data_IF_316101188646
#
_entry.id   IF_316101188646
#
_cell.length_a   1.000
_cell.length_b   1.000
_cell.length_c   1.000
_cell.angle_alpha   90.00
_cell.angle_beta   90.00
_cell.angle_gamma   90.00
#
_symmetry.space_group_name_H-M   'P 1'
#
loop_
_entity.id
_entity.type
_entity.pdbx_description
1 polymer ?
#
# COMPACT_ATOMS: atom_id res chain seq x y z
N UNK A 1 -16.23 26.71 -17.20
CA UNK A 1 -15.58 25.21 -17.31
C UNK A 1 -15.42 25.47 -15.54
N UNK A 2 -14.65 26.34 -14.73
CA UNK A 2 -14.38 26.16 -13.57
C UNK A 2 -15.09 26.05 -12.97
N UNK A 3 -16.39 26.83 -12.53
CA UNK A 3 -17.73 27.08 -12.32
C UNK A 3 -18.42 25.68 -12.05
N UNK A 4 -18.89 25.37 -13.12
CA UNK A 4 -19.68 24.11 -13.10
C UNK A 4 -18.90 22.44 -12.89
N UNK A 5 -18.15 22.65 -13.73
CA UNK A 5 -17.33 21.06 -13.76
C UNK A 5 -15.62 21.02 -12.53
N UNK A 6 -15.12 22.10 -12.36
CA UNK A 6 -14.63 22.05 -11.25
C UNK A 6 -15.08 22.51 -9.79
N UNK A 7 -16.59 23.13 -9.94
CA UNK A 7 -17.15 23.05 -8.50
C UNK A 7 -16.29 24.28 -7.96
N UNK A 8 -16.02 25.04 -8.50
CA UNK A 8 -15.30 26.09 -7.94
C UNK A 8 -16.11 27.24 -6.79
N UNK A 9 -17.28 27.39 -7.10
CA UNK A 9 -18.36 27.35 -6.24
C UNK A 9 -18.55 27.13 -4.67
N UNK A 10 -17.92 25.98 -4.33
CA UNK A 10 -17.53 25.30 -4.10
C UNK A 10 -16.80 25.80 -2.49
N UNK A 11 -16.96 25.80 -1.16
CA UNK A 11 -15.45 25.33 -0.30
C UNK A 11 -15.18 23.61 0.17
N UNK A 12 -14.12 23.14 -0.11
CA UNK A 12 -13.98 21.92 0.40
C UNK A 12 -13.34 21.91 1.66
N UNK A 13 -13.72 20.70 2.48
CA UNK A 13 -13.03 20.47 3.27
C UNK A 13 -12.66 18.77 3.19
N UNK A 14 -11.32 18.29 3.54
CA UNK A 14 -10.90 16.86 3.08
C UNK A 14 -11.16 16.21 4.25
N UNK A 15 -11.32 14.52 3.79
CA UNK A 15 -11.61 13.89 4.91
C UNK A 15 -11.09 13.40 6.16
N UNK A 16 -11.25 13.57 7.20
CA UNK A 16 -11.03 12.54 8.25
C UNK A 16 -11.60 10.99 8.44
N UNK A 17 -10.86 10.45 8.46
CA UNK A 17 -11.82 8.92 8.83
C UNK A 17 -10.52 8.01 9.63
N UNK A 18 -11.18 6.47 9.92
CA UNK A 18 -11.02 5.73 10.31
C UNK A 18 -11.31 4.54 9.65
N UNK A 19 -10.38 3.34 9.65
CA UNK A 19 -10.51 2.00 9.56
C UNK A 19 -10.23 0.72 10.06
N UNK A 20 -11.35 -0.33 9.89
CA UNK A 20 -10.96 -1.41 10.57
C UNK A 20 -11.77 -2.32 9.31
N UNK A 21 -10.42 -3.52 9.71
CA UNK A 21 -10.77 -4.54 8.84
C UNK A 21 -10.66 -6.11 9.14
N UNK A 22 -11.24 -6.31 8.80
CA UNK A 22 -11.55 -8.21 9.53
C UNK A 22 -11.07 -9.22 8.16
N UNK A 23 -10.05 -9.96 8.37
CA UNK A 23 -9.75 -10.73 7.38
C UNK A 23 -10.90 -12.50 7.52
N UNK A 24 -11.38 -13.32 6.89
CA UNK A 24 -11.79 -14.47 7.09
C UNK A 24 -11.40 -15.86 5.74
N UNK A 25 -10.79 -16.48 5.80
CA UNK A 25 -10.41 -17.72 5.23
C UNK A 25 -10.07 -18.73 6.01
N UNK A 26 -10.31 -20.05 5.81
CA UNK A 26 -9.50 -21.14 6.15
C UNK A 26 -8.49 -21.44 5.14
N UNK A 27 -7.36 -21.40 5.34
CA UNK A 27 -5.75 -21.30 4.61
C UNK A 27 -5.23 -23.58 5.13
N UNK A 28 -4.38 -23.76 4.34
CA UNK A 28 -4.01 -25.16 4.52
C UNK A 28 -2.52 -25.10 4.10
N UNK A 29 -1.88 -25.98 4.35
CA UNK A 29 -0.70 -26.83 3.31
C UNK A 29 -0.42 -28.47 4.06
N UNK A 30 -0.22 -28.46 2.56
CA UNK A 30 0.13 -29.98 2.64
C UNK A 30 1.40 -30.39 3.19
N UNK A 31 0.93 -31.47 4.02
CA UNK A 31 2.21 -32.44 5.00
C UNK A 31 2.77 -33.12 4.11
N UNK A 32 2.66 -33.69 3.44
CA UNK A 32 3.74 -34.35 2.41
C UNK A 32 4.86 -33.74 1.38
N UNK A 33 4.63 -32.30 1.64
CA UNK A 33 6.00 -31.34 1.05
C UNK A 33 7.05 -30.60 2.04
N UNK A 34 6.50 -31.09 3.43
CA UNK A 34 6.95 -30.20 5.10
C UNK A 34 8.28 -31.31 4.89
N UNK A 35 9.51 -31.39 4.42
CA UNK A 35 10.49 -31.63 4.60
C UNK A 35 11.46 -30.87 5.29
N UNK A 36 10.69 -31.11 6.57
CA UNK A 36 11.79 -30.38 7.72
C UNK A 36 13.29 -30.72 7.81
N UNK A 37 13.56 -30.00 7.36
CA UNK A 37 15.38 -30.04 7.07
C UNK A 37 15.96 -30.02 8.49
N UNK A 38 16.24 -31.09 8.70
CA UNK A 38 16.73 -31.71 9.96
C UNK A 38 16.43 -31.39 11.53
N UNK A 39 15.17 -32.00 11.77
CA UNK A 39 14.56 -32.08 12.63
C UNK A 39 14.19 -33.43 12.95
N UNK A 40 14.83 -34.40 13.54
CA UNK A 40 13.59 -36.17 14.07
C UNK A 40 12.91 -36.27 14.96
N UNK A 41 13.16 -35.44 15.96
CA UNK A 41 12.46 -35.22 17.37
C UNK A 41 11.12 -34.42 17.34
N UNK A 42 10.46 -34.00 16.62
CA UNK A 42 9.45 -33.57 16.68
C UNK A 42 8.09 -34.07 15.44
N UNK A 43 8.01 -34.75 15.68
CA UNK A 43 6.84 -36.00 15.00
C UNK A 43 5.69 -34.83 15.19
N UNK A 44 5.53 -34.19 14.16
CA UNK A 44 4.07 -33.81 14.20
C UNK A 44 3.03 -35.35 14.04
N UNK A 45 1.77 -35.53 14.74
CA UNK A 45 0.90 -36.68 14.34
C UNK A 45 1.12 -37.04 12.99
N UNK A 46 1.35 -38.45 12.82
CA UNK A 46 1.67 -38.72 12.04
C UNK A 46 0.52 -39.32 10.91
N UNK A 47 -0.78 -38.83 11.23
CA UNK A 47 -2.13 -39.06 10.72
C UNK A 47 -2.44 -38.02 9.88
N UNK A 48 -1.92 -36.73 10.36
CA UNK A 48 -2.65 -35.18 9.77
C UNK A 48 -2.43 -35.54 7.97
N UNK A 49 -2.80 -35.02 7.32
CA UNK A 49 -2.04 -35.07 5.92
C UNK A 49 -2.17 -33.17 5.09
N UNK A 50 -2.79 -32.69 6.15
CA UNK A 50 -2.50 -31.26 6.28
C UNK A 50 -2.41 -30.38 7.49
N UNK A 51 -1.60 -29.00 7.48
CA UNK A 51 -1.83 -28.10 8.43
C UNK A 51 -2.95 -27.20 8.37
N UNK A 52 -3.60 -27.10 8.80
CA UNK A 52 -4.71 -25.57 8.72
C UNK A 52 -4.02 -24.36 9.37
N UNK A 53 -4.77 -23.26 8.81
CA UNK A 53 -4.28 -21.91 9.04
C UNK A 53 -5.70 -21.04 9.44
N UNK A 54 -6.01 -20.33 10.52
CA UNK A 54 -6.96 -19.44 10.63
C UNK A 54 -6.44 -18.33 10.49
N UNK A 55 -7.58 -16.68 11.17
CA UNK A 55 -7.07 -15.83 10.77
C UNK A 55 -6.15 -15.77 11.85
N UNK A 56 -6.65 -16.19 12.86
CA UNK A 56 -5.10 -15.88 14.00
C UNK A 56 -4.08 -16.20 13.84
N UNK A 57 -3.70 -17.11 12.69
CA UNK A 57 -2.17 -17.41 12.32
C UNK A 57 -1.63 -16.64 11.17
N UNK A 58 -2.35 -16.61 10.48
CA UNK A 58 -1.87 -15.88 8.68
C UNK A 58 -2.31 -14.46 9.36
N UNK A 59 -2.69 -13.67 9.79
CA UNK A 59 -2.73 -12.06 9.79
C UNK A 59 -2.02 -11.70 10.90
N UNK A 60 -0.74 -10.68 10.73
CA UNK A 60 0.27 -10.66 11.66
C UNK A 60 0.95 -9.15 11.54
N UNK A 61 0.63 -8.31 12.37
CA UNK A 61 0.27 -8.14 13.74
C UNK A 61 -1.45 -8.37 13.09
N UNK A 62 -2.22 -8.79 14.13
CA UNK A 62 -3.75 -8.73 14.46
C UNK A 62 -4.40 -7.12 14.21
N UNK A 63 -3.83 -6.70 14.79
CA UNK A 63 -4.29 -5.08 14.91
C UNK A 63 -2.94 -4.27 14.14
N UNK A 64 -2.85 -3.75 12.63
CA UNK A 64 -2.11 -2.98 12.20
C UNK A 64 -3.04 -1.92 11.62
N UNK A 65 -2.74 -0.28 12.01
CA UNK A 65 -3.46 0.83 11.78
C UNK A 65 -3.68 0.70 10.24
N UNK A 66 -4.61 0.91 9.71
CA UNK A 66 -4.77 1.22 8.16
C UNK A 66 -4.14 0.14 7.10
N UNK A 67 -3.59 -1.07 7.45
CA UNK A 67 -2.87 -2.19 7.44
C UNK A 67 -3.38 -3.37 7.57
N UNK A 68 -3.25 -4.43 6.76
CA UNK A 68 -3.36 -5.61 7.25
C UNK A 68 -1.88 -6.60 6.20
N UNK A 69 -1.20 -7.48 7.12
CA UNK A 69 -0.26 -8.41 6.59
C UNK A 69 -0.96 -9.78 6.53
N UNK A 70 -1.06 -10.02 5.46
CA UNK A 70 -2.06 -11.44 5.10
C UNK A 70 -0.87 -12.52 4.75
N UNK A 71 -0.38 -13.29 5.38
CA UNK A 71 0.99 -14.21 5.67
C UNK A 71 0.10 -15.24 4.12
N UNK A 72 1.11 -15.51 3.15
CA UNK A 72 0.84 -16.32 2.38
C UNK A 72 2.11 -17.37 1.95
N UNK A 73 3.07 -17.26 2.52
CA UNK A 73 4.13 -18.05 2.40
C UNK A 73 5.15 -17.85 3.34
N UNK A 74 5.29 -19.44 3.93
CA UNK A 74 6.28 -19.10 5.35
C UNK A 74 7.83 -20.15 4.99
N UNK A 75 8.96 -19.96 6.30
CA UNK A 75 9.65 -21.05 6.32
C UNK A 75 9.89 -20.94 8.10
N UNK A 76 9.73 -22.11 8.12
CA UNK A 76 9.44 -22.54 9.54
C UNK A 76 10.60 -23.15 9.98
N UNK A 77 11.54 -22.87 11.04
CA UNK A 77 12.76 -23.37 11.36
C UNK A 77 12.97 -23.26 13.45
N UNK A 78 12.83 -24.33 13.90
CA UNK A 78 12.70 -24.85 14.97
C UNK A 78 14.43 -24.73 15.66
N UNK A 79 14.09 -24.02 16.82
CA UNK A 79 15.75 -23.32 16.84
C UNK A 79 15.70 -23.53 18.81
N UNK A 80 16.91 -23.91 19.14
CA UNK A 80 17.24 -23.56 20.52
C UNK A 80 19.24 -23.15 20.26
N UNK A 81 19.67 -22.52 21.23
CA UNK A 81 21.03 -21.78 22.10
C UNK A 81 21.60 -22.82 22.15
N UNK A 82 22.75 -23.18 20.83
CA UNK A 82 23.54 -24.13 20.49
C UNK A 82 24.70 -23.99 19.70
N UNK A 83 25.69 -24.65 19.14
CA UNK A 83 26.65 -24.37 18.23
C UNK A 83 26.64 -25.25 16.73
N UNK A 84 26.48 -24.63 15.65
CA UNK A 84 26.28 -25.41 14.45
C UNK A 84 26.52 -24.64 13.60
N UNK A 85 26.65 -25.22 12.36
CA UNK A 85 27.25 -24.49 11.02
C UNK A 85 26.26 -23.66 10.76
N UNK A 86 27.10 -22.23 10.48
CA UNK A 86 26.83 -21.75 8.98
C UNK A 86 25.35 -21.84 8.15
N UNK A 87 24.86 -20.81 7.39
CA UNK A 87 23.80 -21.18 6.17
C UNK A 87 24.62 -21.94 5.00
N UNK A 88 25.08 -23.17 4.61
CA UNK A 88 25.51 -23.67 3.91
C UNK A 88 24.83 -23.09 2.03
N UNK A 89 23.95 -22.53 1.66
CA UNK A 89 23.72 -22.11 0.76
C UNK A 89 24.30 -20.43 0.53
N UNK A 90 24.21 -20.30 1.27
CA UNK A 90 25.71 -18.69 0.64
C UNK A 90 26.94 -19.08 0.92
N UNK A 91 27.85 -18.89 -0.17
CA UNK A 91 29.21 -19.00 -0.62
C UNK A 91 29.94 -18.44 0.43
N UNK A 92 29.38 -17.21 0.86
CA UNK A 92 29.80 -16.24 2.03
C UNK A 92 30.45 -16.84 3.14
N UNK A 93 29.86 -17.51 3.57
CA UNK A 93 29.73 -18.50 5.00
C UNK A 93 30.59 -20.05 4.39
N UNK A 94 31.47 -20.19 3.83
CA UNK A 94 32.23 -21.47 3.39
C UNK A 94 33.21 -21.39 3.61
N UNK A 95 33.85 -22.49 4.09
CA UNK A 95 35.31 -22.64 4.63
C UNK A 95 35.67 -23.44 3.97
N UNK A 96 37.92 -23.11 4.10
CA UNK A 96 38.08 -24.34 4.27
C UNK A 96 38.78 -24.97 5.26
N UNK A 97 39.61 -23.68 6.16
CA UNK A 97 40.47 -24.03 7.32
C UNK A 97 39.75 -22.86 8.47
N UNK A 98 39.85 -23.03 9.28
CA UNK A 98 39.40 -22.63 10.72
C UNK A 98 39.83 -21.01 10.99
N UNK A 99 41.27 -20.86 10.51
CA UNK A 99 41.95 -19.59 9.59
C UNK A 99 40.41 -18.51 9.08
N UNK A 100 39.55 -19.18 8.34
CA UNK A 100 38.83 -18.35 7.22
C UNK A 100 37.88 -17.78 8.33
N UNK A 101 37.24 -18.57 9.34
CA UNK A 101 35.83 -18.09 10.20
C UNK A 101 36.51 -17.61 10.89
N UNK A 102 37.54 -16.95 11.08
CA UNK A 102 37.98 -15.54 12.22
C UNK A 102 36.98 -14.24 11.74
N UNK A 103 36.51 -13.59 12.55
CA UNK A 103 35.62 -12.35 11.96
C UNK A 103 36.08 -11.20 13.12
N UNK A 104 36.49 -9.88 12.27
CA UNK A 104 36.00 -8.67 13.00
C UNK A 104 34.89 -8.63 13.37
N UNK A 105 34.56 -7.63 14.77
CA UNK A 105 33.36 -7.46 15.26
C UNK A 105 32.19 -6.62 14.11
N UNK A 106 32.89 -5.78 13.24
CA UNK A 106 32.01 -5.20 12.48
C UNK A 106 31.05 -5.81 11.26
N UNK A 107 31.73 -7.36 11.59
CA UNK A 107 30.92 -8.45 10.12
C UNK A 107 29.90 -9.31 11.00
N UNK A 108 29.74 -9.21 12.68
CA UNK A 108 28.84 -9.95 13.05
C UNK A 108 27.03 -9.79 12.70
N UNK A 109 27.30 -8.29 12.39
CA UNK A 109 25.44 -8.02 11.77
C UNK A 109 25.22 -8.86 10.43
N UNK A 110 26.36 -9.92 9.87
CA UNK A 110 26.10 -10.31 8.26
C UNK A 110 25.73 -11.96 8.69
N UNK A 111 26.08 -12.30 10.31
CA UNK A 111 25.62 -13.60 10.64
C UNK A 111 24.66 -13.77 10.89
N UNK A 112 23.89 -15.17 11.67
CA UNK A 112 22.83 -15.65 12.60
C UNK A 112 23.39 -16.09 13.71
N UNK A 113 24.85 -15.82 13.94
CA UNK A 113 25.72 -15.78 15.57
C UNK A 113 26.92 -15.84 15.08
N UNK A 114 27.50 -15.69 16.35
CA UNK A 114 28.92 -15.49 17.18
C UNK A 114 29.78 -16.53 16.27
N UNK A 115 30.90 -16.58 15.26
CA UNK A 115 31.47 -17.35 14.83
C UNK A 115 32.52 -17.74 15.95
N UNK A 116 32.51 -19.05 16.11
CA UNK A 116 33.47 -19.74 16.97
C UNK A 116 35.00 -20.11 16.63
N UNK A 117 35.25 -19.71 15.53
CA UNK A 117 36.37 -19.63 14.66
C UNK A 117 36.78 -21.29 13.93
N UNK A 118 36.05 -22.15 14.48
CA UNK A 118 36.01 -23.72 13.80
C UNK A 118 35.46 -23.27 12.27
N UNK A 119 35.84 -24.62 11.70
CA UNK A 119 35.36 -25.07 10.25
C UNK A 119 34.53 -26.59 10.29
N UNK A 120 33.69 -26.63 10.01
CA UNK A 120 32.51 -27.97 10.54
C UNK A 120 32.30 -28.59 8.67
N UNK A 121 31.98 -29.73 8.95
CA UNK A 121 31.00 -30.14 7.29
C UNK A 121 29.62 -29.50 7.73
N UNK A 122 28.96 -29.36 6.55
CA UNK A 122 27.82 -29.17 6.30
C UNK A 122 26.83 -30.51 6.11
N UNK A 123 25.46 -30.22 6.51
CA UNK A 123 24.84 -31.40 5.76
C UNK A 123 25.24 -31.63 4.60
N UNK A 124 25.60 -30.98 3.49
CA UNK A 124 25.79 -31.63 2.21
C UNK A 124 27.21 -31.56 2.25
N UNK A 125 27.20 -32.83 1.38
CA UNK A 125 28.58 -33.56 1.23
C UNK A 125 29.11 -32.72 0.25
N UNK A 126 30.39 -32.27 0.87
CA UNK A 126 32.22 -32.08 0.03
C UNK A 126 31.69 -30.08 0.61
N UNK A 127 30.65 -29.64 1.25
CA UNK A 127 30.62 -28.18 1.32
C UNK A 127 31.23 -28.53 2.87
N UNK A 128 31.81 -27.59 3.94
CA UNK A 128 32.58 -26.67 4.79
C UNK A 128 31.88 -25.81 5.19
N UNK A 129 31.16 -25.02 6.10
CA UNK A 129 31.20 -23.89 6.68
C UNK A 129 31.08 -23.97 7.74
N UNK A 130 31.18 -22.25 8.73
CA UNK A 130 32.01 -21.73 9.85
C UNK A 130 31.22 -22.11 10.81
N UNK A 131 31.55 -22.66 11.56
CA UNK A 131 30.79 -22.94 13.46
C UNK A 131 30.36 -21.15 14.11
N UNK A 132 28.77 -21.12 14.30
CA UNK A 132 28.89 -20.69 14.83
C UNK A 132 28.31 -20.63 16.28
N UNK A 133 27.99 -19.90 16.89
CA UNK A 133 27.18 -19.85 18.89
C UNK A 133 26.65 -18.67 18.45
N UNK A 134 24.77 -19.58 18.63
CA UNK A 134 23.56 -18.90 18.35
C UNK A 134 22.16 -19.75 18.39
N UNK A 135 21.35 -19.45 17.76
CA UNK A 135 19.85 -20.36 17.47
C UNK A 135 20.51 -20.74 16.58
N UNK A 136 20.24 -22.46 16.70
CA UNK A 136 20.52 -23.43 16.06
C UNK A 136 19.59 -24.63 15.73
N UNK A 137 19.28 -25.02 14.42
CA UNK A 137 20.01 -24.72 13.60
C UNK A 137 19.91 -23.31 12.68
N UNK A 138 20.49 -22.85 11.59
CA UNK A 138 20.06 -21.51 11.34
C UNK A 138 19.34 -21.61 9.95
N UNK A 139 18.43 -21.18 9.84
CA UNK A 139 17.06 -20.81 9.25
C UNK A 139 17.99 -21.34 7.56
N UNK A 140 17.38 -21.99 6.89
CA UNK A 140 17.87 -22.34 5.17
C UNK A 140 16.56 -22.23 4.89
N UNK A 141 17.00 -21.47 3.53
CA UNK A 141 15.75 -20.72 2.38
C UNK A 141 16.07 -21.79 1.50
N UNK A 142 15.48 -22.77 0.98
CA UNK A 142 15.28 -23.54 -0.52
C UNK A 142 14.14 -23.79 -0.84
N UNK A 143 13.39 -24.07 -2.18
CA UNK A 143 12.32 -24.04 -2.82
C UNK A 143 11.66 -25.13 -1.57
N UNK A 144 12.25 -26.41 -1.13
CA UNK A 144 11.65 -27.25 -0.72
C UNK A 144 11.35 -26.99 0.91
N UNK A 145 11.54 -25.56 0.94
CA UNK A 145 11.48 -25.09 2.89
C UNK A 145 10.05 -23.89 2.85
N UNK A 146 10.19 -23.59 1.81
CA UNK A 146 8.57 -22.78 1.64
C UNK A 146 7.53 -23.42 1.87
N UNK A 147 7.20 -23.12 2.15
CA UNK A 147 4.87 -23.35 2.70
C UNK A 147 4.10 -22.56 2.37
N UNK A 148 3.59 -22.72 1.02
CA UNK A 148 2.86 -21.75 -0.02
C UNK A 148 1.27 -22.05 1.27
N UNK A 149 0.74 -21.11 1.67
CA UNK A 149 -0.44 -21.53 1.91
C UNK A 149 -1.88 -21.37 0.77
N UNK A 150 -2.54 -22.25 0.48
CA UNK A 150 -3.32 -22.83 -0.22
C UNK A 150 -4.87 -22.17 0.08
N UNK A 151 -5.73 -21.51 -0.78
CA UNK A 151 -6.99 -21.50 -0.48
C UNK A 151 -6.87 -19.69 -0.77
N UNK A 152 -5.97 -19.06 -0.21
CA UNK A 152 -5.57 -17.65 0.28
C UNK A 152 -6.02 -16.82 -0.67
N UNK A 153 -6.96 -16.98 -2.21
CA UNK A 153 -7.39 -16.18 -3.06
C UNK A 153 -8.93 -16.38 -3.23
N UNK A 154 -9.28 -16.81 -2.49
CA UNK A 154 -10.86 -17.34 -2.02
C UNK A 154 -11.08 -16.70 -0.36
N UNK A 155 -10.19 -15.66 -0.08
CA UNK A 155 -10.07 -15.07 1.46
C UNK A 155 -10.82 -13.78 1.31
N UNK A 156 -11.75 -13.29 2.15
CA UNK A 156 -12.54 -12.19 2.38
C UNK A 156 -12.07 -10.98 3.63
N UNK A 157 -12.19 -9.95 3.23
CA UNK A 157 -11.39 -8.59 3.67
C UNK A 157 -12.82 -7.87 3.70
N UNK A 158 -13.08 -7.69 5.11
CA UNK A 158 -14.51 -6.69 5.50
C UNK A 158 -13.47 -6.03 5.70
N UNK A 159 -14.14 -4.72 5.25
CA UNK A 159 -13.79 -3.24 5.49
C UNK A 159 -15.16 -2.53 6.15
N UNK A 160 -14.51 -1.79 7.06
CA UNK A 160 -15.35 -0.94 8.10
C UNK A 160 -14.47 0.37 7.63
N UNK A 161 -15.36 1.26 7.43
CA UNK A 161 -14.66 3.07 6.87
C UNK A 161 -15.21 3.58 7.66
N UNK A 162 -15.13 4.50 9.10
CA UNK A 162 -16.09 5.96 9.14
C UNK A 162 -15.18 7.28 9.13
N UNK A 163 -15.91 8.14 7.91
CA UNK A 163 -15.19 9.05 8.18
C UNK A 163 -16.11 10.21 8.29
N UNK A 164 -15.59 11.35 8.10
CA UNK A 164 -15.66 13.07 8.89
C UNK A 164 -14.96 14.15 7.65
N UNK A 165 -16.32 14.84 7.46
CA UNK A 165 -15.48 16.49 7.27
C UNK A 165 -15.81 17.21 7.98
N UNK A 166 -14.74 17.64 9.03
CA UNK A 166 -15.14 18.58 10.50
C UNK A 166 -15.44 19.58 10.14
N UNK A 167 -15.18 19.95 9.07
CA UNK A 167 -15.99 21.81 8.77
C UNK A 167 -17.30 21.93 8.98
N UNK A 168 -17.73 20.72 7.93
CA UNK A 168 -19.62 20.44 7.74
C UNK A 168 -20.19 19.63 8.96
N UNK A 169 -19.25 19.29 9.93
CA UNK A 169 -20.44 18.37 10.82
C UNK A 169 -20.71 17.06 10.29
N UNK A 170 -20.07 16.25 8.94
CA UNK A 170 -20.92 15.40 8.33
C UNK A 170 -20.20 13.78 8.49
N UNK A 171 -20.77 13.01 8.98
CA UNK A 171 -20.15 11.68 9.16
C UNK A 171 -20.62 10.87 8.67
N UNK A 172 -20.51 9.85 7.58
CA UNK A 172 -20.82 8.82 7.23
C UNK A 172 -20.08 7.47 7.63
N UNK A 173 -20.77 6.41 7.41
CA UNK A 173 -19.89 4.53 7.01
C UNK A 173 -20.36 4.37 5.65
N UNK A 174 -19.01 3.47 5.18
CA UNK A 174 -19.17 3.00 3.61
C UNK A 174 -20.69 2.18 4.08
N UNK A 175 -20.61 1.32 5.43
CA UNK A 175 -21.96 0.72 5.36
C UNK A 175 -23.10 1.35 5.80
N UNK A 176 -24.46 1.26 4.48
CA UNK A 176 -25.49 1.98 4.78
C UNK A 176 -26.16 1.48 5.99
N UNK A 177 -27.43 2.28 6.69
CA UNK A 177 -27.79 1.99 7.72
C UNK A 177 -29.18 0.73 7.89
N UNK A 178 -29.17 0.73 7.07
CA UNK A 178 -29.93 -0.56 5.94
C UNK A 178 -29.58 -1.89 6.00
N UNK A 179 -28.66 -1.91 5.70
CA UNK A 179 -27.68 -2.80 5.82
C UNK A 179 -28.03 -4.48 6.96
N UNK A 180 -28.25 -5.21 6.29
CA UNK A 180 -27.96 -6.08 7.32
C UNK A 180 -26.62 -7.56 7.66
N UNK A 181 -26.66 -7.87 8.85
CA UNK A 181 -25.86 -8.88 9.33
C UNK A 181 -25.26 -9.90 8.00
N UNK A 182 -26.83 -10.69 7.72
CA UNK A 182 -26.96 -11.39 6.87
C UNK A 182 -26.82 -11.07 5.59
N UNK A 183 -27.05 -10.45 5.15
CA UNK A 183 -26.29 -9.23 3.69
C UNK A 183 -25.13 -9.32 4.14
N UNK A 184 -24.40 -9.20 4.92
CA UNK A 184 -23.07 -8.76 5.07
C UNK A 184 -22.25 -10.29 5.15
N UNK A 185 -22.93 -11.06 5.35
CA UNK A 185 -22.56 -12.68 5.50
C UNK A 185 -22.26 -13.25 4.28
N UNK A 186 -22.82 -13.06 3.27
CA UNK A 186 -22.76 -13.12 2.11
C UNK A 186 -22.76 -12.46 1.13
N UNK A 187 -23.15 -11.20 0.49
CA UNK A 187 -22.39 -10.23 -0.02
C UNK A 187 -21.08 -10.46 -0.09
N UNK A 188 -20.20 -10.40 -1.79
CA UNK A 188 -19.14 -10.05 -1.94
C UNK A 188 -18.98 -8.62 -3.04
N UNK A 189 -18.68 -7.49 -2.91
CA UNK A 189 -18.41 -6.53 -3.71
C UNK A 189 -18.22 -6.60 -4.81
N UNK A 190 -19.20 -6.24 -5.89
CA UNK A 190 -18.75 -5.63 -7.04
C UNK A 190 -19.20 -4.24 -7.71
N UNK A 191 -18.57 -3.27 -8.06
CA UNK A 191 -18.59 -1.91 -8.44
C UNK A 191 -20.02 -1.98 -9.03
N UNK A 192 -20.77 -2.84 -9.97
CA UNK A 192 -21.59 -2.85 -11.10
C UNK A 192 -22.87 -3.23 -10.28
N UNK A 193 -22.92 -4.83 -9.98
CA UNK A 193 -23.94 -5.10 -8.81
C UNK A 193 -23.96 -5.25 -7.83
N UNK A 194 -22.50 -5.21 -6.84
CA UNK A 194 -23.20 -4.59 -5.59
C UNK A 194 -22.12 -4.14 -4.98
N UNK A 195 -22.20 -2.58 -5.40
CA UNK A 195 -21.45 -1.55 -4.56
C UNK A 195 -21.17 -1.21 -3.34
N UNK A 196 -22.39 -1.69 -2.44
CA UNK A 196 -22.66 -1.67 -1.12
C UNK A 196 -21.94 -2.54 -0.07
N UNK A 197 -21.93 -3.97 -0.64
CA UNK A 197 -21.48 -4.71 0.22
C UNK A 197 -19.37 -4.43 0.56
N UNK A 198 -19.65 -3.90 2.03
CA UNK A 198 -18.27 -4.21 2.13
C UNK A 198 -16.78 -5.04 2.29
N UNK A 199 -17.42 -6.07 1.85
CA UNK A 199 -16.58 -7.06 1.94
C UNK A 199 -16.25 -7.81 0.23
N UNK A 200 -14.82 -7.92 0.33
CA UNK A 200 -14.29 -8.19 -0.24
C UNK A 200 -13.43 -9.43 -0.94
N UNK A 201 -13.32 -10.03 -2.02
CA UNK A 201 -12.17 -11.28 -2.19
C UNK A 201 -11.16 -10.90 -2.44
N UNK A 202 -10.06 -11.50 -2.15
CA UNK A 202 -8.49 -11.16 -2.19
C UNK A 202 -8.15 -11.68 -3.76
N UNK A 203 -8.64 -12.58 -4.34
CA UNK A 203 -8.32 -13.45 -5.94
C UNK A 203 -8.44 -11.69 -6.40
N UNK A 204 -10.06 -11.02 -6.56
CA UNK A 204 -10.83 -9.99 -7.20
C UNK A 204 -9.32 -8.62 -7.14
N UNK A 205 -9.15 -8.27 -5.35
CA UNK A 205 -8.58 -7.23 -4.91
C UNK A 205 -7.08 -7.56 -5.83
N UNK A 206 -6.23 -9.35 -6.35
CA UNK A 206 -5.30 -9.02 -6.64
C UNK A 206 -5.37 -8.98 -8.10
N UNK A 207 -6.75 -8.84 -8.95
CA UNK A 207 -7.06 -9.05 -10.71
C UNK A 207 -6.84 -7.57 -10.98
N UNK A 208 -7.62 -6.88 -9.71
CA UNK A 208 -7.45 -5.63 -10.30
C UNK A 208 -5.86 -5.05 -9.91
N UNK A 209 -5.31 -4.80 -8.89
CA UNK A 209 -4.26 -4.38 -8.91
C UNK A 209 -2.99 -4.89 -9.59
N UNK A 210 -3.08 -6.18 -10.14
CA UNK A 210 -2.07 -6.78 -10.96
C UNK A 210 -2.53 -7.43 -12.06
N UNK A 211 -3.01 -7.38 -12.90
CA UNK A 211 -3.49 -8.04 -14.38
C UNK A 211 -2.63 -9.49 -14.08
N UNK A 212 -1.65 -9.15 -14.66
CA UNK A 212 -0.27 -10.24 -14.81
C UNK A 212 -0.52 -11.40 -13.75
N UNK A 213 -0.78 -12.38 -14.46
CA UNK A 213 -0.90 -14.12 -13.99
C UNK A 213 0.37 -13.81 -13.32
N UNK A 214 2.05 -13.75 -13.85
CA UNK A 214 3.29 -14.38 -13.18
C UNK A 214 3.11 -13.18 -11.69
N UNK A 215 3.46 -12.17 -12.56
CA UNK A 215 3.26 -11.30 -11.09
C UNK A 215 2.73 -11.50 -9.98
N UNK A 216 1.48 -12.00 -9.94
CA UNK A 216 0.74 -12.35 -9.10
C UNK A 216 1.00 -13.76 -8.56
N UNK A 217 0.99 -14.85 -9.41
CA UNK A 217 2.08 -15.37 -8.44
C UNK A 217 3.68 -15.49 -7.92
N UNK A 218 4.04 -14.53 -8.36
CA UNK A 218 5.06 -14.58 -7.28
C UNK A 218 5.08 -13.46 -6.34
N UNK A 219 3.82 -12.33 -6.16
CA UNK A 219 3.54 -11.93 -5.00
C UNK A 219 2.82 -12.95 -3.75
N UNK A 220 2.33 -13.89 -3.99
CA UNK A 220 1.89 -14.94 -3.39
C UNK A 220 3.10 -15.62 -3.23
N UNK A 221 4.20 -15.98 -3.62
CA UNK A 221 5.33 -16.80 -3.16
C UNK A 221 6.39 -15.68 -2.46
N UNK A 222 6.44 -14.54 -2.95
CA UNK A 222 7.62 -13.75 -2.23
C UNK A 222 6.91 -12.46 -1.29
N UNK A 223 5.98 -12.58 -1.46
CA UNK A 223 5.20 -11.17 -0.40
C UNK A 223 5.24 -10.19 -1.53
N UNK A 224 4.27 -9.15 -1.26
CA UNK A 224 3.68 -7.55 -2.09
C UNK A 224 3.64 -6.88 -1.42
N UNK A 225 3.30 -5.97 -1.70
CA UNK A 225 2.35 -4.77 -1.13
C UNK A 225 1.23 -3.91 -2.18
N UNK A 226 0.09 -4.48 -1.72
CA UNK A 226 -1.48 -3.65 -2.49
C UNK A 226 -1.82 -2.63 -1.88
N UNK A 227 -2.40 -1.25 -2.65
CA UNK A 227 -2.66 -0.15 -2.05
C UNK A 227 -4.58 -0.61 -2.59
N UNK A 228 -5.33 -0.34 -1.35
CA UNK A 228 -6.58 -0.58 -1.04
C UNK A 228 -7.07 1.20 -1.02
N UNK A 229 -7.29 1.96 -1.92
CA UNK A 229 -7.66 3.36 -2.18
C UNK A 229 -9.34 3.09 -1.59
N UNK A 230 -9.98 3.70 -1.13
CA UNK A 230 -11.32 4.42 -0.59
C UNK A 230 -11.55 5.98 -0.80
N UNK A 231 -12.21 6.01 -1.54
CA UNK A 231 -12.26 7.84 -2.08
C UNK A 231 -13.61 7.86 -1.91
N UNK A 232 -13.70 8.83 -1.50
CA UNK A 232 -15.08 10.02 -1.02
C UNK A 232 -15.05 11.30 -1.67
N UNK A 233 -15.25 11.40 -2.45
CA UNK A 233 -15.62 12.58 -3.56
C UNK A 233 -17.40 13.00 -2.99
N UNK A 234 -17.58 13.49 -2.18
CA UNK A 234 -18.47 14.01 -1.65
C UNK A 234 -19.10 15.42 -2.01
N UNK A 235 -20.32 15.82 -2.85
CA UNK A 235 -21.62 17.03 -3.08
C UNK A 235 -22.32 17.26 -1.80
N UNK A 236 -22.20 18.36 -1.30
CA UNK A 236 -23.03 18.42 0.36
C UNK A 236 -24.37 19.42 -0.18
N UNK A 237 -24.43 19.80 -1.74
CA UNK A 237 -25.15 20.58 -2.45
C UNK A 237 -26.48 19.66 -2.36
N UNK A 238 -25.66 18.46 -2.77
CA UNK A 238 -26.92 17.37 -2.61
C UNK A 238 -27.32 16.81 -1.26
N UNK A 239 -28.44 15.52 -1.49
CA UNK A 239 -28.69 14.64 0.03
C UNK A 239 -27.18 13.52 0.10
N UNK A 240 -26.66 14.18 0.84
CA UNK A 240 -24.79 13.78 1.82
C UNK A 240 -25.22 11.84 1.76
N UNK A 241 -26.31 11.80 2.18
CA UNK A 241 -26.79 10.47 2.13
C UNK A 241 -26.42 9.22 0.81
N UNK A 242 -26.05 10.27 -0.57
CA UNK A 242 -25.98 9.62 -1.36
C UNK A 242 -24.23 9.79 -2.08
N UNK A 243 -23.77 10.13 -0.80
CA UNK A 243 -22.20 9.98 -1.32
C UNK A 243 -21.76 8.72 -0.75
N UNK A 244 -21.08 8.11 -1.35
CA UNK A 244 -20.74 6.75 -1.16
C UNK A 244 -19.04 6.61 -1.85
N UNK A 245 -18.37 5.48 -1.08
CA UNK A 245 -16.33 6.01 -1.34
C UNK A 245 -16.55 5.34 -2.73
N UNK A 246 -15.97 5.04 -3.54
CA UNK A 246 -15.32 4.29 -4.69
C UNK A 246 -13.97 3.98 -4.14
N UNK A 247 -13.85 2.51 -4.77
CA UNK A 247 -12.67 1.89 -4.25
C UNK A 247 -11.65 1.14 -5.61
N UNK A 248 -10.67 1.52 -5.33
CA UNK A 248 -9.37 1.41 -6.39
C UNK A 248 -8.55 0.37 -5.49
N UNK A 249 -7.96 -0.52 -6.37
CA UNK A 249 -7.17 -1.62 -6.06
C UNK A 249 -5.66 -1.35 -6.88
N UNK A 250 -4.30 -1.07 -6.37
CA UNK A 250 -3.08 -1.10 -7.15
C UNK A 250 -2.14 -1.86 -6.72
N UNK A 251 -1.27 -2.26 -7.20
CA UNK A 251 0.28 -2.99 -6.56
C UNK A 251 0.90 -1.54 -6.35
N UNK A 252 1.77 -1.35 -4.91
CA UNK A 252 2.35 -0.43 -4.35
C UNK A 252 3.60 -0.53 -4.86
N UNK A 253 4.13 -1.90 -4.55
CA UNK A 253 5.75 -2.38 -4.74
C UNK A 253 5.81 -2.39 -6.17
N UNK A 254 7.24 -1.92 -6.89
CA UNK A 254 7.67 -2.48 -8.16
C UNK A 254 7.91 -4.14 -8.25
N UNK A 255 7.19 -4.21 -9.48
CA UNK A 255 7.02 -5.10 -10.11
C UNK A 255 8.30 -6.34 -10.20
N UNK A 256 7.96 -7.53 -10.10
CA UNK A 256 9.54 -8.09 -10.10
C UNK A 256 10.45 -8.29 -11.25
N UNK A 257 9.56 -8.27 -12.26
CA UNK A 257 10.47 -8.42 -13.66
C UNK A 257 11.60 -6.81 -13.92
N UNK A 258 11.12 -5.94 -13.24
CA UNK A 258 11.93 -4.60 -12.87
C UNK A 258 12.97 -4.62 -11.73
N UNK A 259 13.31 -5.27 -11.37
CA UNK A 259 13.99 -5.83 -10.02
C UNK A 259 15.18 -6.02 -10.36
N UNK A 260 16.58 -6.02 -9.77
CA UNK A 260 17.32 -7.14 -9.80
C UNK A 260 18.06 -7.45 -8.53
N UNK A 261 17.45 -7.19 -7.73
CA UNK A 261 17.52 -7.21 -5.96
C UNK A 261 16.58 -7.32 -5.12
N UNK A 262 16.57 -7.02 -4.36
CA UNK A 262 15.69 -7.13 -3.12
C UNK A 262 14.10 -6.86 -3.65
N UNK A 263 13.30 -7.77 -3.65
CA UNK A 263 11.99 -8.33 -4.38
C UNK A 263 10.99 -8.36 -3.28
N UNK A 264 9.97 -8.21 -3.22
CA UNK A 264 8.73 -8.48 -2.30
C UNK A 264 8.29 -8.06 -0.87
N UNK A 265 7.71 -8.55 -0.15
CA UNK A 265 7.83 -8.40 1.10
C UNK A 265 7.91 -9.49 2.03
N UNK A 266 8.85 -9.19 3.33
CA UNK A 266 8.69 -10.14 4.12
C UNK A 266 9.13 -9.86 5.52
N UNK A 267 9.22 -10.38 7.08
CA UNK A 267 9.56 -10.34 7.51
C UNK A 267 9.65 -11.53 8.35
N UNK A 268 10.51 -11.60 10.07
CA UNK A 268 11.08 -12.70 10.81
C UNK A 268 10.12 -12.32 12.14
N UNK A 269 9.68 -13.24 12.83
CA UNK A 269 9.37 -13.30 14.26
C UNK A 269 9.38 -14.59 14.92
N UNK A 270 9.43 -14.28 16.05
CA UNK A 270 9.88 -15.77 16.81
C UNK A 270 8.92 -16.22 17.78
N UNK A 271 8.16 -17.29 18.13
CA UNK A 271 7.79 -18.02 19.25
C UNK A 271 8.48 -18.76 20.03
N UNK A 272 8.47 -18.40 21.15
CA UNK A 272 9.69 -18.64 22.95
C UNK A 272 8.69 -20.24 23.50
N UNK A 273 9.24 -20.94 23.67
CA UNK A 273 8.80 -22.15 24.55
C UNK A 273 9.95 -22.76 25.68
N UNK A 274 9.79 -23.46 26.65
CA UNK A 274 10.61 -24.36 27.22
C UNK A 274 10.32 -25.80 27.15
N UNK A 275 11.10 -26.59 26.94
CA UNK A 275 10.93 -28.03 27.37
C UNK A 275 11.99 -28.60 27.88
N UNK A 276 11.63 -29.47 29.08
CA UNK A 276 12.60 -29.89 30.10
C UNK A 276 13.39 -29.15 30.59
N UNK A 277 13.51 -27.91 30.98
CA UNK A 277 14.33 -26.84 31.47
C UNK A 277 15.03 -26.14 30.37
N UNK A 278 14.93 -26.67 28.62
CA UNK A 278 15.96 -25.94 28.02
C UNK A 278 15.10 -24.99 26.96
N UNK A 279 15.85 -24.00 26.78
CA UNK A 279 14.74 -23.08 25.73
C UNK A 279 14.89 -23.42 24.03
N UNK A 280 13.75 -23.15 23.82
CA UNK A 280 13.41 -23.24 22.59
C UNK A 280 12.85 -22.11 21.88
N UNK A 281 13.10 -21.81 20.45
CA UNK A 281 11.90 -21.07 19.52
C UNK A 281 11.39 -21.14 18.85
N UNK A 282 10.23 -21.30 18.07
CA UNK A 282 10.31 -21.59 16.55
C UNK A 282 10.57 -20.23 15.76
N UNK A 283 11.25 -20.30 14.91
CA UNK A 283 11.48 -18.89 14.09
C UNK A 283 10.62 -18.99 12.89
N UNK A 284 9.62 -17.99 12.43
CA UNK A 284 9.00 -18.05 11.20
C UNK A 284 9.59 -16.82 10.44
N UNK A 285 9.91 -16.68 9.22
CA UNK A 285 10.11 -16.33 8.13
C UNK A 285 8.82 -16.03 7.17
N UNK A 286 8.12 -15.21 7.51
CA UNK A 286 6.86 -14.78 6.66
C UNK A 286 6.83 -13.68 5.49
N UNK A 287 6.69 -14.29 4.22
CA UNK A 287 6.10 -13.90 3.23
C UNK A 287 4.39 -13.71 2.80
N UNK A 288 4.19 -12.47 2.26
CA UNK A 288 2.66 -12.25 2.36
C UNK A 288 2.43 -10.82 1.71
N UNK A 289 0.92 -10.48 2.05
CA UNK A 289 0.46 -9.41 1.03
C UNK A 289 0.18 -8.49 2.43
N UNK A 290 1.16 -7.69 1.85
CA UNK A 290 0.35 -6.37 2.78
C UNK A 290 -0.59 -5.24 2.13
N UNK A 291 -1.34 -4.87 2.30
CA UNK A 291 -2.83 -4.35 2.17
C UNK A 291 -2.30 -3.02 2.96
N UNK A 292 -2.59 -1.94 2.06
CA UNK A 292 -2.23 -0.53 2.96
C UNK A 292 -3.68 0.09 2.37
N UNK A 293 -4.35 0.29 3.35
CA UNK A 293 -5.49 1.45 3.44
C UNK A 293 -5.20 2.52 3.35
N UNK A 294 -5.50 3.42 1.99
CA UNK A 294 -5.36 4.45 2.41
C UNK A 294 -6.60 5.00 1.85
N UNK A 295 -7.17 6.50 2.34
CA UNK A 295 -8.76 7.01 2.42
C UNK A 295 -8.55 8.21 2.07
N UNK A 296 -8.94 8.74 0.60
CA UNK A 296 -9.05 9.96 0.31
C UNK A 296 -10.32 10.73 -0.09
N UNK A 297 -10.27 11.50 -0.51
CA UNK A 297 -11.60 12.21 -0.67
C UNK A 297 -11.92 14.14 0.11
N UNK A 298 -12.89 14.55 -0.31
CA UNK A 298 -13.38 15.68 -0.05
C UNK A 298 -14.61 15.85 0.05
N UNK A 299 -14.79 17.07 0.58
CA UNK A 299 -16.86 16.85 0.39
C UNK A 299 -16.53 18.45 0.09
N UNK A 300 -17.65 18.93 -1.07
CA UNK A 300 -17.95 20.70 -1.50
C UNK A 300 -18.96 21.22 -0.72
N UNK A 301 -19.12 21.99 -0.88
CA UNK A 301 -20.56 22.63 -0.07
C UNK A 301 -20.41 23.76 -0.69
N UNK A 302 -21.38 24.54 -1.28
CA UNK A 302 -21.86 25.52 -1.76
C UNK A 302 -21.27 26.75 -0.76
N UNK A 303 -20.40 27.54 -1.12
CA UNK A 303 -19.64 28.86 -0.62
C UNK A 303 -19.72 30.17 -1.36
N UNK A 304 -20.46 31.12 -0.70
CA UNK A 304 -20.33 32.74 -1.48
C UNK A 304 -18.85 33.29 -1.58
N UNK A 305 -18.13 33.03 -0.91
CA UNK A 305 -16.45 33.48 -0.94
C UNK A 305 -15.96 32.97 -2.34
N UNK A 306 -15.46 31.80 -2.52
CA UNK A 306 -15.08 31.05 -3.81
C UNK A 306 -16.14 31.51 -4.86
N UNK A 307 -17.29 31.80 -4.99
CA UNK A 307 -18.27 31.39 -6.01
C UNK A 307 -17.72 33.33 -6.57
N UNK A 308 -17.85 34.27 -5.72
CA UNK A 308 -17.13 35.37 -5.83
C UNK A 308 -16.00 35.50 -6.45
N UNK A 309 -14.95 35.05 -5.47
CA UNK A 309 -13.37 34.75 -6.26
C UNK A 309 -13.51 34.31 -7.61
N UNK A 310 -14.28 33.44 -8.43
CA UNK A 310 -14.39 32.81 -9.36
C UNK A 310 -14.88 33.96 -10.58
N UNK A 311 -15.55 34.55 -10.39
CA UNK A 311 -16.58 35.39 -10.65
C UNK A 311 -15.48 36.49 -10.92
N UNK A 312 -14.86 37.06 -10.07
CA UNK A 312 -14.07 38.26 -10.19
C UNK A 312 -12.93 37.79 -10.68
N UNK A 313 -12.51 36.73 -11.13
CA UNK A 313 -11.16 35.91 -12.05
C UNK A 313 -11.38 36.13 -13.17
N UNK A 314 -12.70 35.58 -13.62
CA UNK A 314 -13.57 35.66 -14.82
C UNK A 314 -13.53 36.60 -15.11
N UNK A 315 -14.33 37.17 -14.74
CA UNK A 315 -13.62 38.90 -15.31
C UNK A 315 -12.97 39.75 -15.62
N UNK A 316 -11.51 39.25 -14.65
CA UNK A 316 -10.15 39.50 -15.09
C UNK A 316 -9.69 39.41 -16.36
N UNK A 317 -9.86 37.98 -17.07
CA UNK A 317 -9.80 37.10 -17.72
C UNK A 317 -10.57 37.68 -18.98
N UNK A 318 -11.72 38.79 -19.08
CA UNK A 318 -12.11 39.18 -20.22
C UNK A 318 -11.05 40.47 -20.80
N UNK A 319 -10.20 41.56 -19.92
CA UNK A 319 -9.18 41.82 -20.52
C UNK A 319 -8.30 41.05 -21.38
N UNK A 320 -7.95 39.87 -21.62
CA UNK A 320 -6.83 39.17 -22.09
C UNK A 320 -7.30 39.92 -23.59
N UNK A 321 -8.66 39.31 -23.88
CA UNK A 321 -8.81 39.03 -25.62
C UNK A 321 -8.65 40.71 -26.11
N UNK A 322 -8.48 41.90 -25.23
CA UNK A 322 -8.43 42.85 -25.99
C UNK A 322 -7.35 43.17 -26.24
N UNK A 323 -6.50 42.86 -25.13
CA UNK A 323 -4.66 43.21 -25.10
C UNK A 323 -4.18 42.70 -26.47
N UNK A 324 -4.69 41.29 -26.63
CA UNK A 324 -4.31 40.43 -28.09
C UNK A 324 -5.12 41.14 -29.00
N UNK A 325 -6.15 41.47 -28.96
CA UNK A 325 -6.53 42.21 -30.17
C UNK A 325 -5.85 43.66 -30.82
N UNK A 326 -5.73 44.38 -29.60
CA UNK A 326 -4.61 45.60 -29.46
C UNK A 326 -3.32 44.82 -30.23
N UNK A 327 -2.52 43.94 -29.88
CA UNK A 327 -1.51 43.60 -30.18
C UNK A 327 -1.83 43.27 -31.47
N UNK A 328 -2.46 42.78 -32.36
CA UNK A 328 -2.84 42.15 -33.54
C UNK A 328 -3.04 43.67 -34.28
N UNK A 329 -3.93 44.36 -34.03
CA UNK A 329 -4.09 45.92 -34.34
C UNK A 329 -2.92 46.33 -34.83
N UNK A 330 -2.42 46.64 -33.54
CA UNK A 330 -1.28 47.81 -33.78
C UNK A 330 0.27 47.41 -34.26
N UNK A 331 0.39 46.04 -34.82
CA UNK A 331 1.45 45.67 -34.73
C UNK A 331 1.60 44.57 -36.10
N UNK A 332 0.09 43.75 -36.17
CA UNK A 332 0.55 42.74 -37.64
C UNK A 332 -0.43 43.48 -38.87
N UNK A 333 -2.00 44.52 -38.64
CA UNK A 333 -2.40 44.72 -39.42
C UNK A 333 -1.14 45.48 -40.77
N UNK A 334 -2.07 45.15 -42.11
CA UNK A 334 -1.28 46.45 -43.14
C UNK A 334 -1.63 47.88 -42.83
N UNK A 335 -2.52 47.97 -42.18
CA UNK A 335 -2.56 49.59 -41.50
C UNK A 335 -2.60 50.12 -40.33
N UNK A 336 -1.80 49.08 -39.87
CA UNK A 336 -1.22 49.64 -38.72
C UNK A 336 -0.15 50.85 -38.11
N UNK A 337 -0.28 51.56 -39.01
CA UNK A 337 0.10 52.97 -38.56
C UNK A 337 -0.83 54.49 -38.88
N UNK A 338 -2.11 53.64 -39.53
CA UNK A 338 -3.03 54.55 -38.89
C UNK A 338 -3.90 54.00 -37.66
N UNK A 339 -3.84 52.58 -37.37
CA UNK A 339 -4.46 52.26 -36.10
C UNK A 339 -4.06 52.96 -34.45
N UNK A 340 -2.01 53.16 -34.58
CA UNK A 340 -1.26 53.52 -33.86
C UNK A 340 -2.09 54.98 -33.76
N UNK A 341 -1.95 55.76 -34.67
CA UNK A 341 -2.32 57.34 -34.47
C UNK A 341 -3.52 57.31 -34.14
N UNK A 342 -4.82 56.63 -34.45
CA UNK A 342 -5.98 56.49 -33.93
C UNK A 342 -5.74 56.78 -31.92
N UNK A 343 -5.15 55.48 -31.76
CA UNK A 343 -4.75 55.20 -30.61
C UNK A 343 -4.30 56.72 -29.61
N UNK A 344 -2.89 56.72 -30.47
CA UNK A 344 -2.84 57.89 -29.48
C UNK A 344 -3.02 59.20 -29.25
N UNK A 345 -4.46 59.45 -30.62
CA UNK A 345 -5.12 60.27 -30.30
C UNK A 345 -6.39 60.33 -29.34
N UNK A 346 -6.74 58.93 -29.30
CA UNK A 346 -7.72 58.53 -28.19
C UNK A 346 -7.44 58.69 -26.83
N UNK A 347 -5.91 58.42 -26.57
CA UNK A 347 -4.99 58.02 -25.48
C UNK A 347 -5.18 60.15 -24.82
N UNK A 348 -4.82 60.59 -25.58
CA UNK A 348 -4.74 62.30 -25.46
C UNK A 348 -6.06 63.15 -25.21
N UNK A 349 -6.65 62.30 -25.92
CA UNK A 349 -8.46 63.22 -25.73
C UNK A 349 -8.97 62.34 -24.64
N UNK A 350 -8.76 61.29 -24.08
CA UNK A 350 -8.98 60.87 -22.51
C UNK A 350 -8.14 61.85 -21.32
N UNK A 351 -6.72 61.87 -21.72
CA UNK A 351 -5.87 62.41 -20.41
C UNK A 351 -6.94 63.64 -20.22
N UNK A 352 -6.51 64.08 -21.57
CA UNK A 352 -7.25 65.86 -21.18
C UNK A 352 -8.96 66.08 -20.79
N UNK A 353 -9.54 64.96 -20.46
CA UNK A 353 -11.22 64.46 -19.99
C UNK A 353 -10.78 64.12 -18.47
N UNK A 354 -9.70 63.42 -18.20
CA UNK A 354 -9.22 63.42 -16.92
C UNK A 354 -8.97 64.70 -15.77
N UNK A 355 -7.80 65.38 -16.50
CA UNK A 355 -7.33 66.64 -15.83
C UNK A 355 -8.93 67.56 -15.97
N UNK A 356 -9.55 67.91 -16.53
CA UNK A 356 -10.88 68.78 -16.61
C UNK A 356 -11.96 68.41 -15.26
N UNK A 357 -11.98 67.15 -15.29
CA UNK A 357 -12.46 66.61 -13.94
C UNK A 357 -12.03 66.59 -12.37
N UNK A 358 -11.14 66.56 -12.22
CA UNK A 358 -10.10 66.86 -11.49
C UNK A 358 -9.88 68.88 -11.05
N UNK A 359 -10.11 69.30 -12.26
CA UNK A 359 -10.21 70.42 -11.67
C UNK A 359 -11.62 71.20 -11.59
N UNK A 360 -12.47 70.59 -11.53
CA UNK A 360 -14.46 70.52 -11.75
C UNK A 360 -14.64 70.04 -9.86
N UNK A 361 -13.48 69.57 -8.94
CA UNK A 361 -13.55 69.34 -7.83
C UNK A 361 -12.92 69.35 -6.82
N UNK A 362 -12.76 70.47 -7.00
CA UNK A 362 -11.62 71.62 -5.61
C UNK A 362 -12.37 72.65 -5.91
#
# INVERSE_FOLDING_TARGET
WDIIKNKSYQAFDPVSSTVTSKVKGLGFVNNTNIQRALDSDFLIRNDEKYRLFDTADYIIPPTEYNSIFLMTNFVETVQTQSKCGEDYTKKTFHCKTDSDCIVSSSSYNNWHGIPTGKCIDSPLNGIKVCEISGWCPVEIETESTRNLIENIENFTIFIKNDIQFKKYGKKQRNILPNITNDYISSCKHDDKTDPYCPVFLVSEILEDAEPDLMERKQILQKGGVVQIEINWECNLDTDFKKCMPKYSFERFDLKFRDLTGASGFNFRFADKYAVNGTIYRTLIKAYGLRFIIVVTGKAGRFDFIPLLLTIGAGIGLLAIPTLIADFILLNLTKERKFYQKLKEYDYKSNENKEITMVEDRF
#
